data_IF_068605996422
#
_entry.id   IF_068605996422
#
_cell.length_a   1.000
_cell.length_b   1.000
_cell.length_c   1.000
_cell.angle_alpha   90.00
_cell.angle_beta   90.00
_cell.angle_gamma   90.00
#
_symmetry.space_group_name_H-M   'P 1'
#
loop_
_entity.id
_entity.type
_entity.pdbx_description
1 polymer ?
#
# COMPACT_ATOMS: atom_id res chain seq x y z
N UNK A 1 8.60 -28.43 3.89
CA UNK A 1 8.08 -27.80 5.40
C UNK A 1 6.82 -27.02 5.08
N UNK A 2 5.46 -27.15 5.83
CA UNK A 2 4.72 -26.30 5.73
C UNK A 2 4.99 -25.06 6.95
N UNK A 3 4.77 -24.04 6.67
CA UNK A 3 4.73 -22.99 7.77
C UNK A 3 3.80 -22.75 8.04
N UNK A 4 3.56 -23.01 9.32
CA UNK A 4 2.08 -22.65 10.12
C UNK A 4 1.91 -21.28 10.77
N UNK A 5 1.28 -20.13 10.16
CA UNK A 5 0.79 -18.79 10.48
C UNK A 5 -0.30 -18.91 11.51
N UNK A 6 0.33 -17.98 12.43
CA UNK A 6 -0.91 -17.68 13.20
C UNK A 6 -1.51 -16.47 13.15
N UNK A 7 -2.87 -16.01 12.46
CA UNK A 7 -3.31 -15.36 12.19
C UNK A 7 -4.67 -14.07 13.54
N UNK A 8 -4.23 -14.70 14.70
CA UNK A 8 -4.71 -14.23 15.92
C UNK A 8 -4.09 -13.91 17.02
N UNK A 9 -2.68 -13.31 16.48
CA UNK A 9 -1.35 -12.12 17.36
C UNK A 9 -2.27 -11.23 17.60
N UNK A 10 -2.58 -10.78 18.97
CA UNK A 10 -3.36 -9.62 19.61
C UNK A 10 -2.50 -7.91 19.15
N UNK A 11 -1.29 -8.51 19.15
CA UNK A 11 -0.30 -6.84 18.79
C UNK A 11 -0.20 -6.74 17.47
N UNK A 12 -0.09 -7.76 16.05
CA UNK A 12 -0.28 -7.90 14.69
C UNK A 12 -1.67 -7.66 14.64
N UNK A 13 -2.73 -7.72 14.80
CA UNK A 13 -3.76 -7.74 14.65
C UNK A 13 -4.04 -6.06 15.04
N UNK A 14 -3.76 -5.46 16.00
CA UNK A 14 -3.77 -4.21 16.51
C UNK A 14 -3.43 -3.19 15.34
N UNK A 15 -2.04 -3.56 14.83
CA UNK A 15 -1.08 -2.84 14.16
C UNK A 15 -1.86 -2.72 12.78
N UNK A 16 -2.50 -3.87 12.28
CA UNK A 16 -3.36 -3.93 10.80
C UNK A 16 -4.29 -2.83 11.34
N UNK A 17 -5.45 -3.33 12.12
CA UNK A 17 -6.62 -2.42 12.42
C UNK A 17 -5.91 -0.72 12.94
N UNK A 18 -5.13 -0.28 13.46
CA UNK A 18 -4.44 1.38 13.11
C UNK A 18 -4.13 1.62 12.02
N UNK A 19 -3.62 0.68 11.17
CA UNK A 19 -3.89 1.50 9.77
C UNK A 19 -5.39 1.23 8.90
N UNK A 20 -6.08 -0.05 8.96
CA UNK A 20 -7.38 0.07 8.36
C UNK A 20 -8.19 1.22 8.77
N UNK A 21 -8.13 1.72 10.07
CA UNK A 21 -9.59 2.55 10.71
C UNK A 21 -8.72 4.23 10.30
N UNK A 22 -7.69 4.03 9.93
CA UNK A 22 -7.37 5.63 9.39
C UNK A 22 -8.31 6.12 7.90
N UNK A 23 -8.93 5.18 7.95
CA UNK A 23 -9.76 5.09 6.36
C UNK A 23 -11.12 5.06 6.84
N UNK A 24 -11.40 4.77 7.96
CA UNK A 24 -13.06 4.62 8.58
C UNK A 24 -13.91 6.04 8.00
N UNK A 25 -15.07 5.48 7.57
CA UNK A 25 -15.87 6.32 6.69
C UNK A 25 -15.77 7.00 5.29
N UNK A 26 -14.47 6.49 4.99
CA UNK A 26 -14.11 6.69 3.34
C UNK A 26 -14.96 6.11 2.52
N UNK A 27 -15.80 6.73 1.17
CA UNK A 27 -16.36 6.34 0.54
C UNK A 27 -15.81 5.98 -1.10
N UNK A 28 -15.95 4.31 -1.03
CA UNK A 28 -15.48 3.80 -2.51
C UNK A 28 -16.19 4.97 -3.74
N UNK A 29 -14.84 5.54 -4.26
CA UNK A 29 -15.50 5.97 -5.80
C UNK A 29 -15.60 4.86 -6.58
N UNK A 30 -16.79 4.00 -7.26
CA UNK A 30 -16.52 3.53 -8.20
C UNK A 30 -15.76 3.26 -9.61
N UNK A 31 -14.92 2.99 -9.62
CA UNK A 31 -13.58 2.86 -10.55
C UNK A 31 -13.99 2.83 -12.10
N UNK A 32 -14.81 4.07 -12.65
CA UNK A 32 -15.15 4.51 -13.86
C UNK A 32 -13.72 4.15 -14.71
N UNK A 33 -13.64 3.57 -15.40
CA UNK A 33 -12.49 3.41 -16.68
C UNK A 33 -12.38 4.40 -17.42
N UNK A 34 -12.88 5.92 -16.63
CA UNK A 34 -12.52 7.46 -17.35
C UNK A 34 -11.41 7.87 -16.76
N UNK A 35 -11.02 7.30 -16.06
CA UNK A 35 -9.24 7.75 -15.67
C UNK A 35 -8.15 7.27 -16.75
N UNK A 36 -7.89 8.24 -17.12
CA UNK A 36 -6.60 8.00 -18.37
C UNK A 36 -5.24 8.54 -17.94
N UNK A 37 -4.67 8.04 -17.88
CA UNK A 37 -3.13 8.11 -17.45
C UNK A 37 -1.85 8.33 -18.62
N UNK A 38 -1.45 9.27 -18.77
CA UNK A 38 -0.58 9.58 -20.31
C UNK A 38 -1.64 8.57 -21.66
N UNK A 39 -2.85 9.00 -21.83
CA UNK A 39 -3.55 8.64 -22.61
C UNK A 39 -4.44 7.26 -22.45
N UNK A 40 -3.93 6.52 -21.47
CA UNK A 40 -3.75 5.09 -21.45
C UNK A 40 -5.33 4.80 -20.57
N UNK A 41 -6.28 4.12 -20.48
CA UNK A 41 -7.00 3.77 -19.23
C UNK A 41 -6.08 3.10 -17.74
N UNK A 42 -6.86 3.52 -17.06
CA UNK A 42 -6.27 3.05 -15.74
C UNK A 42 -7.22 2.87 -14.51
N UNK A 43 -7.25 2.15 -13.78
CA UNK A 43 -7.98 1.45 -12.52
C UNK A 43 -6.93 2.18 -11.38
N UNK A 44 -7.33 3.24 -10.96
CA UNK A 44 -6.34 4.35 -9.22
C UNK A 44 -6.98 3.50 -8.18
N UNK A 45 -6.21 3.40 -7.19
CA UNK A 45 -6.92 3.49 -6.38
C UNK A 45 -7.56 5.14 -5.94
N UNK A 46 -9.11 4.81 -5.80
CA UNK A 46 -10.02 6.30 -5.28
C UNK A 46 -10.44 6.06 -4.00
N UNK A 47 -9.82 6.80 -3.49
CA UNK A 47 -10.17 7.43 -1.95
C UNK A 47 -10.53 8.34 -1.57
N UNK A 48 -11.45 9.03 -1.36
CA UNK A 48 -12.42 10.19 -0.99
C UNK A 48 -12.55 10.02 0.16
N UNK A 49 -11.42 10.96 1.18
CA UNK A 49 -11.74 11.25 2.31
C UNK A 49 -11.44 13.05 2.38
N UNK A 50 -11.77 13.51 3.23
CA UNK A 50 -11.49 14.46 3.93
C UNK A 50 -10.35 14.69 4.60
N UNK A 51 -9.40 15.88 4.53
CA UNK A 51 -8.50 15.86 5.70
C UNK A 51 -8.48 16.01 7.34
N UNK A 52 -9.70 16.86 7.20
CA UNK A 52 -10.64 16.32 8.57
C UNK A 52 -10.83 15.39 9.22
N UNK A 53 -11.53 14.77 8.40
CA UNK A 53 -11.64 13.13 8.81
C UNK A 53 -11.07 12.62 8.94
N UNK A 54 -9.65 12.56 8.16
CA UNK A 54 -8.15 11.55 8.00
C UNK A 54 -7.47 12.01 9.85
N UNK A 55 -7.74 13.14 10.05
CA UNK A 55 -6.95 13.92 10.77
C UNK A 55 -7.83 13.12 12.61
N UNK A 56 -9.45 13.19 12.57
CA UNK A 56 -9.82 12.52 13.51
C UNK A 56 -9.60 11.29 13.84
N UNK A 57 -9.89 10.25 12.46
CA UNK A 57 -9.42 9.16 12.56
C UNK A 57 -8.11 8.69 13.09
N UNK A 58 -7.14 9.18 12.95
CA UNK A 58 -5.60 9.20 13.58
C UNK A 58 -5.47 9.68 15.02
N UNK A 59 -6.42 11.09 15.36
CA UNK A 59 -6.51 10.80 16.25
C UNK A 59 -6.95 9.61 17.42
N UNK A 60 -8.58 9.26 16.88
CA UNK A 60 -8.93 7.92 17.38
C UNK A 60 -8.19 7.17 17.67
N UNK A 61 -6.96 6.57 16.72
CA UNK A 61 -6.29 5.52 16.37
C UNK A 61 -5.09 5.65 17.70
N UNK A 62 -4.72 6.84 17.66
CA UNK A 62 -3.70 7.42 18.47
C UNK A 62 -3.86 7.27 20.28
N UNK A 63 -5.17 7.55 20.17
CA UNK A 63 -5.52 7.59 21.96
C UNK A 63 -6.08 6.03 22.30
N UNK A 64 -6.49 5.42 21.06
CA UNK A 64 -6.96 3.86 21.44
C UNK A 64 -5.42 2.76 21.69
N UNK A 65 -4.26 3.63 20.90
CA UNK A 65 -3.28 2.55 21.30
C UNK A 65 -2.30 3.66 21.98
N UNK A 66 -3.02 4.53 22.62
CA UNK A 66 -2.19 5.23 23.71
C UNK A 66 -1.33 5.68 23.80
N UNK A 67 -0.87 6.20 22.65
CA UNK A 67 0.44 7.17 21.76
C UNK A 67 -0.08 8.44 21.63
N UNK A 68 0.83 9.46 22.02
CA UNK A 68 0.73 11.13 21.80
C UNK A 68 -0.29 11.24 20.67
N UNK A 69 -1.51 11.92 20.74
CA UNK A 69 -2.14 12.38 19.89
C UNK A 69 -1.30 13.42 19.20
N UNK A 70 -1.35 13.29 17.75
CA UNK A 70 -0.85 14.39 16.40
C UNK A 70 -2.05 15.66 16.51
N UNK A 71 -1.71 16.85 16.21
CA UNK A 71 -2.70 17.93 16.51
C UNK A 71 -2.72 18.16 14.69
N UNK A 72 -2.15 17.70 13.88
CA UNK A 72 -2.09 18.04 12.57
C UNK A 72 -1.25 16.57 12.04
N UNK A 73 -1.99 16.86 10.60
CA UNK A 73 -1.48 15.86 9.39
C UNK A 73 -0.25 15.67 9.19
N UNK A 74 0.88 14.90 8.99
CA UNK A 74 1.93 14.98 8.53
C UNK A 74 2.34 14.43 7.20
N UNK A 75 2.84 15.66 6.47
CA UNK A 75 2.95 15.38 4.94
C UNK A 75 4.03 14.79 3.87
N UNK A 76 4.73 14.24 3.13
CA UNK A 76 5.35 14.37 2.33
C UNK A 76 4.91 14.82 1.14
N UNK A 77 5.82 16.31 0.78
CA UNK A 77 6.06 16.72 -0.30
C UNK A 77 7.16 16.06 -1.64
N UNK A 78 7.05 16.02 -2.82
CA UNK A 78 7.84 15.96 -3.62
C UNK A 78 7.22 16.40 -5.13
N UNK A 79 8.96 17.11 -5.58
CA UNK A 79 8.71 17.23 -7.07
C UNK A 79 8.34 16.46 -7.56
N UNK A 80 7.19 16.49 -9.00
CA UNK A 80 7.51 15.56 -10.07
C UNK A 80 7.58 16.02 -11.49
N UNK A 81 8.44 15.85 -12.31
CA UNK A 81 8.01 16.27 -13.59
C UNK A 81 7.07 15.39 -14.41
N UNK A 82 6.13 16.42 -14.79
CA UNK A 82 4.93 15.96 -15.77
C UNK A 82 5.07 15.91 -17.09
N UNK A 83 4.37 15.74 -18.25
CA UNK A 83 4.49 16.41 -19.34
C UNK A 83 3.87 17.96 -19.18
N UNK A 84 3.46 18.68 -18.18
CA UNK A 84 2.75 19.69 -17.96
C UNK A 84 3.92 20.73 -17.03
N UNK A 85 5.04 19.72 -16.86
CA UNK A 85 6.13 20.56 -16.34
C UNK A 85 6.28 19.79 -14.84
N UNK A 86 7.04 20.70 -13.99
CA UNK A 86 7.30 20.33 -12.34
C UNK A 86 5.70 20.76 -11.50
N UNK A 87 5.32 19.47 -10.66
CA UNK A 87 4.29 19.87 -10.01
C UNK A 87 4.72 19.10 -9.03
N UNK A 88 4.50 19.95 -7.78
CA UNK A 88 4.30 19.45 -6.36
C UNK A 88 3.11 18.58 -5.78
N UNK A 89 3.25 17.46 -5.49
CA UNK A 89 2.77 16.43 -5.18
C UNK A 89 2.64 16.08 -3.28
N UNK A 90 1.41 16.35 -2.77
CA UNK A 90 1.82 16.39 -1.03
C UNK A 90 0.92 15.10 -0.72
N UNK A 91 0.92 14.23 -0.14
CA UNK A 91 0.38 13.02 0.46
C UNK A 91 0.55 12.75 1.82
N UNK A 92 0.15 12.28 2.80
CA UNK A 92 -0.35 12.50 4.00
C UNK A 92 0.62 11.57 4.14
N UNK A 93 1.42 11.47 5.41
CA UNK A 93 2.42 10.34 5.98
C UNK A 93 2.01 9.92 7.33
N UNK A 94 1.91 8.63 7.48
CA UNK A 94 1.55 7.71 8.53
C UNK A 94 2.74 6.96 9.04
N UNK A 95 2.92 6.35 10.45
CA UNK A 95 4.22 5.79 10.78
C UNK A 95 3.43 4.63 11.53
N UNK A 96 3.90 3.01 11.44
CA UNK A 96 3.84 1.74 11.93
C UNK A 96 4.73 1.43 12.91
N UNK A 97 5.11 1.49 14.11
CA UNK A 97 6.23 1.14 14.80
C UNK A 97 5.56 -0.30 15.43
N UNK A 98 6.54 -0.95 15.48
CA UNK A 98 6.84 -2.46 15.77
C UNK A 98 8.28 -3.02 16.10
N UNK A 99 8.26 -3.57 17.05
CA UNK A 99 9.41 -4.34 17.62
C UNK A 99 10.39 -5.00 16.66
N UNK A 100 11.48 -5.62 16.75
CA UNK A 100 12.19 -6.02 15.57
C UNK A 100 11.75 -7.87 15.68
N UNK A 101 11.40 -8.43 14.91
CA UNK A 101 11.25 -9.89 15.17
C UNK A 101 9.54 -10.18 15.24
N UNK A 102 8.62 -9.24 15.59
CA UNK A 102 7.50 -9.37 15.77
C UNK A 102 6.48 -9.42 14.67
N UNK A 103 7.09 -9.81 13.16
CA UNK A 103 6.66 -9.66 12.05
C UNK A 103 5.85 -9.09 11.09
N UNK A 104 6.40 -7.72 11.58
CA UNK A 104 6.79 -6.38 10.27
C UNK A 104 5.88 -7.10 8.98
N UNK A 105 6.82 -7.97 8.12
CA UNK A 105 6.56 -8.17 7.40
C UNK A 105 5.18 -8.79 6.90
N UNK A 106 4.90 -9.65 7.49
CA UNK A 106 3.51 -10.24 7.49
C UNK A 106 2.30 -9.28 7.73
N UNK A 107 2.89 -8.29 8.81
CA UNK A 107 1.26 -7.36 9.31
C UNK A 107 1.44 -6.25 8.27
N UNK A 108 2.25 -6.21 7.60
CA UNK A 108 2.17 -4.72 6.16
C UNK A 108 1.26 -5.60 5.14
N UNK A 109 1.74 -6.95 4.67
CA UNK A 109 1.16 -7.67 3.84
C UNK A 109 -0.25 -7.80 3.57
N UNK A 110 -0.02 -8.17 5.07
CA UNK A 110 -1.63 -8.08 5.50
C UNK A 110 -2.88 -7.02 5.88
N UNK A 111 -2.17 -5.93 5.85
CA UNK A 111 -2.59 -4.62 5.72
C UNK A 111 -3.43 -4.62 4.48
N UNK A 112 -2.29 -4.24 3.09
CA UNK A 112 -2.81 -4.28 2.33
C UNK A 112 -3.76 -5.12 1.50
N UNK A 113 -4.14 -6.42 2.34
CA UNK A 113 -5.48 -7.18 1.62
C UNK A 113 -6.50 -6.58 2.72
N UNK A 114 -6.59 -5.95 4.08
CA UNK A 114 -7.31 -5.85 4.76
C UNK A 114 -8.05 -4.64 4.38
N UNK A 115 -6.93 -3.08 3.21
CA UNK A 115 -7.30 -2.44 2.89
C UNK A 115 -8.61 -2.43 1.83
N UNK A 116 -8.06 -3.55 1.00
CA UNK A 116 -8.31 -4.09 0.11
C UNK A 116 -9.86 -4.36 0.11
N UNK A 117 -10.13 -5.69 1.15
CA UNK A 117 -11.63 -5.82 1.74
C UNK A 117 -12.14 -4.65 2.68
N UNK A 118 -12.07 -3.75 3.17
CA UNK A 118 -12.52 -2.82 3.63
C UNK A 118 -12.40 -2.02 2.54
N UNK A 119 -11.76 -1.21 2.11
CA UNK A 119 -11.78 0.04 0.83
C UNK A 119 -11.74 -0.39 -0.41
N UNK A 120 -11.86 -1.50 -0.73
CA UNK A 120 -11.52 -1.74 -2.49
C UNK A 120 -10.65 -1.61 -3.05
N UNK A 121 -9.15 -0.51 -2.20
CA UNK A 121 -7.89 -0.50 -2.49
C UNK A 121 -7.34 -1.66 -3.85
N UNK A 122 -6.78 -1.30 -4.68
CA UNK A 122 -6.24 -2.37 -5.42
C UNK A 122 -4.44 -2.16 -6.02
N UNK A 123 -4.19 -1.08 -5.74
CA UNK A 123 -2.92 -0.90 -6.44
C UNK A 123 -2.19 -0.21 -4.74
N UNK A 124 -1.23 -1.28 -4.44
CA UNK A 124 -0.25 -1.45 -3.53
C UNK A 124 1.25 -0.96 -4.29
N UNK A 125 2.26 -0.35 -3.89
CA UNK A 125 3.56 0.04 -4.20
C UNK A 125 4.71 -0.08 -2.70
N UNK A 126 5.48 -1.49 -1.89
CA UNK A 126 6.13 -1.51 -1.42
C UNK A 126 7.62 -0.85 -1.67
N UNK A 127 7.96 0.28 -0.76
CA UNK A 127 9.60 0.37 -1.31
C UNK A 127 10.42 -0.14 -0.10
N UNK A 128 11.40 -0.49 -0.75
CA UNK A 128 12.35 -0.51 0.22
C UNK A 128 13.76 -0.60 -0.05
N UNK A 129 14.55 -0.22 1.13
CA UNK A 129 15.89 0.47 0.94
C UNK A 129 16.81 -0.76 0.54
N UNK A 130 16.77 -2.11 0.44
CA UNK A 130 17.95 -2.47 -0.66
C UNK A 130 17.08 -3.76 -1.18
N UNK A 131 17.80 -4.69 -2.45
CA UNK A 131 17.86 -5.91 -2.93
C UNK A 131 17.29 -6.89 -2.19
N UNK A 132 18.32 -7.11 -0.95
CA UNK A 132 18.06 -8.26 0.17
C UNK A 132 16.59 -8.41 0.85
N UNK A 133 16.14 -7.13 1.06
CA UNK A 133 15.06 -6.81 2.15
C UNK A 133 13.80 -6.69 0.70
N UNK A 134 13.98 -6.96 -0.67
CA UNK A 134 12.89 -6.91 -1.52
C UNK A 134 12.68 -8.38 -1.51
N UNK A 135 14.24 -9.08 -1.69
CA UNK A 135 13.56 -10.38 -1.95
C UNK A 135 13.01 -10.94 -1.23
N UNK A 136 13.58 -11.12 0.56
CA UNK A 136 13.14 -11.38 1.61
C UNK A 136 11.23 -10.87 1.33
N UNK A 137 10.46 -10.32 1.04
CA UNK A 137 9.64 -9.33 0.83
C UNK A 137 8.15 -10.40 -0.10
N UNK A 138 9.42 -10.73 -1.53
CA UNK A 138 8.83 -11.76 -2.42
C UNK A 138 8.62 -12.90 -2.04
N UNK A 139 10.02 -13.48 -1.37
CA UNK A 139 9.93 -14.84 -0.64
C UNK A 139 8.44 -15.27 0.16
N UNK A 140 8.84 -14.12 1.61
CA UNK A 140 7.18 -14.29 2.04
C UNK A 140 5.77 -13.73 1.83
N UNK A 141 5.52 -13.33 0.52
CA UNK A 141 4.09 -13.30 -0.72
C UNK A 141 4.21 -14.61 -0.65
N UNK A 142 5.36 -15.16 -1.38
CA UNK A 142 5.07 -16.79 -1.90
C UNK A 142 5.01 -17.60 -0.72
N UNK A 143 5.28 -17.70 0.59
CA UNK A 143 5.34 -18.88 1.87
C UNK A 143 3.89 -18.15 2.39
N UNK A 144 3.28 -17.19 2.33
CA UNK A 144 2.08 -16.52 3.15
C UNK A 144 0.86 -16.93 1.93
N UNK A 145 1.20 -17.01 0.55
CA UNK A 145 -0.15 -17.25 -0.50
C UNK A 145 -1.00 -18.04 -0.18
N UNK A 146 -0.88 -19.22 0.64
CA UNK A 146 -2.17 -19.90 0.77
C UNK A 146 -2.32 -19.56 2.24
N UNK A 147 -1.90 -19.23 2.90
CA UNK A 147 -2.85 -18.79 4.11
C UNK A 147 -3.31 -17.43 3.90
N UNK A 148 -3.02 -16.47 3.08
CA UNK A 148 -3.67 -15.16 3.18
C UNK A 148 -4.65 -15.59 2.33
N UNK A 149 -4.87 -16.41 0.98
CA UNK A 149 -6.36 -17.05 0.19
C UNK A 149 -7.44 -17.33 1.37
N UNK A 150 -6.90 -18.45 2.14
CA UNK A 150 -7.59 -18.92 3.31
C UNK A 150 -8.32 -17.67 3.87
N UNK A 151 -7.59 -16.76 4.29
CA UNK A 151 -8.05 -15.65 5.33
C UNK A 151 -8.85 -14.73 4.63
N UNK A 152 -8.89 -14.59 3.12
CA UNK A 152 -9.73 -13.71 2.75
C UNK A 152 -10.33 -14.10 1.45
N UNK A 153 -10.87 -15.24 1.58
CA UNK A 153 -11.64 -15.77 0.83
C UNK A 153 -11.43 -16.35 -0.97
N UNK A 154 -10.11 -16.48 -0.94
CA UNK A 154 -9.59 -17.00 -1.85
C UNK A 154 -9.64 -15.38 -2.88
N UNK A 155 -9.28 -13.95 -2.57
CA UNK A 155 -9.18 -13.20 -3.23
C UNK A 155 -8.03 -13.20 -3.81
N UNK A 156 -8.17 -13.05 -5.06
CA UNK A 156 -6.71 -12.88 -6.55
C UNK A 156 -6.35 -11.84 -5.84
N UNK A 157 -4.74 -11.92 -6.03
CA UNK A 157 -3.79 -10.69 -5.90
C UNK A 157 -2.67 -11.23 -6.61
N UNK A 158 -1.93 -10.15 -7.37
CA UNK A 158 -0.61 -10.63 -7.84
C UNK A 158 0.59 -9.78 -7.63
N UNK A 159 1.58 -9.81 -7.23
CA UNK A 159 2.78 -9.43 -6.57
C UNK A 159 4.04 -9.63 -7.70
N UNK A 160 4.67 -8.64 -8.06
CA UNK A 160 5.90 -8.96 -8.53
C UNK A 160 7.27 -7.59 -8.32
N UNK A 161 8.08 -8.18 -8.60
CA UNK A 161 9.64 -7.10 -8.52
C UNK A 161 8.85 -5.82 -9.49
N UNK A 162 9.17 -5.14 -9.50
CA UNK A 162 9.48 -3.82 -10.12
C UNK A 162 10.88 -3.97 -10.68
N UNK A 163 10.72 -4.06 -12.55
CA UNK A 163 11.41 -3.88 -13.31
C UNK A 163 11.58 -2.85 -14.61
N UNK A 164 12.61 -1.42 -14.57
CA UNK A 164 11.82 -0.37 -15.50
C UNK A 164 11.83 -1.22 -16.80
N UNK A 165 12.50 -1.95 -17.16
CA UNK A 165 12.62 -2.41 -18.44
C UNK A 165 11.38 -3.06 -19.25
N UNK A 166 10.56 -3.29 -17.83
CA UNK A 166 9.51 -4.68 -18.22
C UNK A 166 8.26 -3.54 -18.29
N UNK A 167 7.82 -2.47 -19.56
CA UNK A 167 6.36 -1.85 -19.33
C UNK A 167 5.51 -2.37 -19.26
N UNK A 168 5.05 -3.87 -19.82
CA UNK A 168 4.07 -4.53 -19.72
C UNK A 168 3.36 -4.75 -18.46
N UNK A 169 4.73 -4.92 -17.45
CA UNK A 169 3.81 -5.20 -15.77
C UNK A 169 3.64 -4.00 -15.25
N UNK A 170 4.54 -2.79 -15.89
CA UNK A 170 3.65 -1.18 -15.31
C UNK A 170 2.26 -0.85 -15.99
N UNK A 171 2.35 -1.87 -17.28
CA UNK A 171 0.91 -1.70 -17.53
C UNK A 171 -0.54 -2.49 -16.97
N UNK A 172 -0.30 -3.54 -16.61
CA UNK A 172 -0.99 -4.57 -16.01
C UNK A 172 -1.28 -4.02 -14.46
N UNK A 173 -0.36 -3.37 -14.12
CA UNK A 173 -0.41 -2.23 -13.07
C UNK A 173 -1.46 -1.91 -12.70
N UNK A 174 -1.32 -0.78 -14.15
CA UNK A 174 -2.15 0.51 -13.87
C UNK A 174 -3.43 -0.20 -14.57
N UNK A 175 -4.08 -1.21 -15.07
CA UNK A 175 -5.41 -1.86 -15.68
C UNK A 175 -5.94 -2.68 -15.05
N UNK A 176 -4.81 -3.54 -14.56
CA UNK A 176 -5.91 -4.64 -13.86
C UNK A 176 -7.10 -3.91 -12.71
N UNK A 177 -8.29 -4.53 -12.78
CA UNK A 177 -9.16 -4.90 -11.57
C UNK A 177 -8.75 -5.56 -10.36
N UNK A 178 -7.82 -6.00 -10.31
CA UNK A 178 -7.06 -7.32 -9.08
C UNK A 178 -6.81 -6.28 -7.65
N UNK A 179 -6.09 -6.93 -6.54
CA UNK A 179 -5.12 -6.35 -6.17
C UNK A 179 -3.62 -6.34 -6.64
N UNK A 180 -3.09 -5.49 -7.06
CA UNK A 180 -1.46 -5.74 -7.80
C UNK A 180 -0.53 -5.42 -6.35
N UNK A 181 0.27 -5.75 -6.32
CA UNK A 181 1.32 -5.49 -5.08
C UNK A 181 2.99 -5.21 -5.94
N UNK A 182 3.01 -4.06 -5.60
CA UNK A 182 4.62 -3.56 -6.71
C UNK A 182 5.75 -3.38 -5.87
N UNK A 183 6.81 -4.54 -5.41
CA UNK A 183 7.67 -4.35 -4.51
C UNK A 183 9.20 -3.72 -5.66
N UNK A 184 9.37 -2.80 -4.65
CA UNK A 184 11.14 -2.08 -5.50
C UNK A 184 11.80 -1.29 -4.20
N UNK A 185 13.34 -1.25 -4.99
CA UNK A 185 13.92 -0.30 -4.66
C UNK A 185 13.99 0.91 -4.29
N UNK A 186 13.96 1.68 -2.98
CA UNK A 186 14.35 2.93 -2.97
C UNK A 186 14.97 3.77 -4.23
N UNK A 187 16.43 3.28 -4.70
CA UNK A 187 17.29 3.41 -5.70
C UNK A 187 16.44 3.63 -7.27
N UNK A 188 15.39 2.34 -7.06
CA UNK A 188 14.59 2.52 -8.30
C UNK A 188 13.80 3.36 -8.48
N UNK A 189 12.79 3.51 -7.11
CA UNK A 189 11.57 4.32 -7.31
C UNK A 189 11.83 5.68 -7.20
N UNK A 190 13.50 6.01 -6.97
CA UNK A 190 14.25 7.93 -7.05
C UNK A 190 14.72 7.82 -8.79
N UNK A 191 14.91 6.75 -9.66
CA UNK A 191 15.33 7.09 -10.93
C UNK A 191 14.54 8.15 -11.44
N UNK A 192 14.92 8.99 -11.96
CA UNK A 192 14.19 10.16 -13.01
C UNK A 192 14.19 9.52 -14.19
N UNK A 193 14.49 8.55 -14.90
CA UNK A 193 14.31 7.53 -16.05
C UNK A 193 12.91 6.84 -15.85
N UNK A 194 12.22 6.46 -14.68
CA UNK A 194 11.71 5.97 -14.23
C UNK A 194 10.34 6.12 -14.72
N UNK A 195 9.41 5.12 -15.72
CA UNK A 195 8.40 4.83 -16.29
C UNK A 195 7.11 5.47 -15.14
N UNK A 196 7.42 5.39 -13.75
CA UNK A 196 5.93 5.38 -12.82
C UNK A 196 6.60 6.94 -12.56
N UNK A 197 7.58 7.41 -12.89
CA UNK A 197 7.67 9.06 -13.04
C UNK A 197 7.86 10.04 -14.10
N UNK A 198 7.39 9.13 -15.06
CA UNK A 198 7.26 9.85 -16.34
C UNK A 198 5.96 9.28 -16.56
#
# INVERSE_FOLDING_TARGET
>A
MQFKFDANQDYQLRAIEAVARLFEGCRFASSGLDFKWGGLPAVPNRLEIREDFLLDNLKKVQQTNGIPVDSELKYIEREIQTANGLQVVRFPNFSVEMETGTGKTYVYLRTLLELNKQYGLLKFIIVVPSVAIREGILKTLKITEQHFRELYHNQPYHYYEYQSENLSQVRQFSLSNQVEIMVMTIDSFNKASNVINQ
#
